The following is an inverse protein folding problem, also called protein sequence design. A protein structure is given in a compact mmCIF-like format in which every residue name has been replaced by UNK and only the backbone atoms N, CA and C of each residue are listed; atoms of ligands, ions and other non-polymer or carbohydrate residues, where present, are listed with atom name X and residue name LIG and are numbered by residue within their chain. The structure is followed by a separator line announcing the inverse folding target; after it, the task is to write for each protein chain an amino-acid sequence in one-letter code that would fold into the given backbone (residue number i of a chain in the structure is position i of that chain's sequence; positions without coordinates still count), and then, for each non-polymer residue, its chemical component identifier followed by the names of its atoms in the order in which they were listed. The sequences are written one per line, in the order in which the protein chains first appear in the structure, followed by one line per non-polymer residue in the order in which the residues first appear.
data_IF_388990049727
#
_entry.id   IF_388990049727
#
_cell.length_a   1.000
_cell.length_b   1.000
_cell.length_c   1.000
_cell.angle_alpha   90.00
_cell.angle_beta   90.00
_cell.angle_gamma   90.00
#
_symmetry.space_group_name_H-M   'P 1'
#
loop_
_entity.id
_entity.type
_entity.pdbx_description
1 polymer ?
#
# COMPACT_ATOMS: atom_id res chain seq x y z
N UNK A 1 61.33 31.43 11.87
CA UNK A 1 60.44 30.03 11.44
C UNK A 1 58.77 29.89 11.55
N UNK A 2 58.35 30.78 10.53
CA UNK A 2 56.82 30.93 10.74
C UNK A 2 56.04 30.90 9.61
N UNK A 3 56.81 30.72 8.57
CA UNK A 3 55.87 31.53 7.31
C UNK A 3 55.79 30.12 6.08
N UNK A 4 56.55 28.57 6.36
CA UNK A 4 56.55 28.34 5.73
C UNK A 4 55.50 26.89 5.84
N UNK A 5 54.73 26.89 7.31
CA UNK A 5 53.58 25.54 7.67
C UNK A 5 52.44 26.45 6.90
N UNK A 6 52.18 27.52 6.16
CA UNK A 6 50.84 27.88 6.18
C UNK A 6 50.87 28.14 4.76
N UNK A 7 51.97 27.77 3.59
CA UNK A 7 52.03 27.66 2.29
C UNK A 7 51.76 26.58 1.83
N UNK A 8 51.63 25.14 2.80
CA UNK A 8 51.56 24.18 2.40
C UNK A 8 49.92 23.55 2.84
N UNK A 9 49.62 24.28 3.65
CA UNK A 9 48.15 23.97 4.03
C UNK A 9 47.60 24.55 3.42
N UNK A 10 47.44 25.69 2.29
CA UNK A 10 46.44 26.02 1.07
C UNK A 10 46.64 24.84 -0.09
N UNK A 11 47.85 24.46 -0.11
CA UNK A 11 47.83 24.01 -1.65
C UNK A 11 47.35 22.19 -1.09
N UNK A 12 47.51 21.93 0.27
CA UNK A 12 46.79 20.83 0.40
C UNK A 12 44.79 20.79 0.30
N UNK A 13 44.03 22.37 0.95
CA UNK A 13 43.22 22.44 0.80
C UNK A 13 42.08 22.13 -1.03
N UNK A 14 43.09 22.71 -1.52
CA UNK A 14 43.08 23.62 -3.29
C UNK A 14 42.88 22.44 -4.12
N UNK A 15 43.77 20.83 -3.55
CA UNK A 15 43.58 19.70 -4.25
C UNK A 15 42.88 19.09 -3.59
N UNK A 16 42.16 19.03 -2.45
CA UNK A 16 40.78 18.23 -1.91
C UNK A 16 39.73 19.10 -2.40
N UNK A 17 39.61 20.03 -2.35
CA UNK A 17 38.37 21.08 -3.25
C UNK A 17 38.35 20.39 -4.75
N UNK A 18 39.43 20.06 -5.30
CA UNK A 18 39.36 20.35 -6.80
C UNK A 18 38.83 18.49 -7.12
N UNK A 19 39.58 17.51 -5.88
CA UNK A 19 39.00 16.20 -6.02
C UNK A 19 38.15 16.42 -5.62
N UNK A 20 36.97 17.35 -4.57
CA UNK A 20 35.75 16.99 -4.34
C UNK A 20 34.75 17.54 -5.44
N UNK A 21 35.69 18.34 -6.06
CA UNK A 21 34.34 19.05 -7.53
C UNK A 21 34.43 18.50 -8.64
N UNK A 22 35.63 16.82 -8.49
CA UNK A 22 35.83 15.94 -9.87
C UNK A 22 34.79 14.71 -9.42
N UNK A 23 34.58 14.60 -8.23
CA UNK A 23 33.89 13.29 -7.57
C UNK A 23 32.32 14.07 -7.71
N UNK A 24 32.05 15.37 -7.37
CA UNK A 24 30.88 15.94 -7.86
C UNK A 24 30.04 15.95 -9.40
N UNK A 25 31.20 16.38 -9.94
CA UNK A 25 30.51 16.77 -11.32
C UNK A 25 30.33 14.99 -12.21
N UNK A 26 31.73 13.99 -11.83
CA UNK A 26 31.50 12.74 -12.30
C UNK A 26 30.03 11.89 -11.65
N UNK A 27 29.50 12.55 -10.11
CA UNK A 27 28.11 11.74 -10.11
C UNK A 27 27.21 12.85 -10.52
N UNK A 28 27.50 13.84 -11.38
CA UNK A 28 26.33 14.69 -11.99
C UNK A 28 26.55 14.35 -13.38
N UNK A 29 27.58 14.03 -13.99
CA UNK A 29 27.64 13.65 -15.48
C UNK A 29 26.22 12.89 -16.25
N UNK A 30 25.89 13.23 -16.79
CA UNK A 30 24.55 12.46 -17.65
C UNK A 30 25.23 11.47 -18.03
N UNK A 31 24.45 10.48 -17.72
CA UNK A 31 24.66 9.04 -17.47
C UNK A 31 24.86 8.72 -19.80
N UNK A 32 25.59 7.79 -19.95
CA UNK A 32 26.03 7.67 -21.53
C UNK A 32 24.71 7.00 -21.91
N UNK A 33 24.26 7.99 -23.05
CA UNK A 33 22.52 7.68 -23.27
C UNK A 33 22.47 5.72 -23.78
N UNK A 34 23.54 5.02 -24.24
CA UNK A 34 23.46 3.61 -24.09
C UNK A 34 23.59 2.63 -22.53
N UNK A 35 23.85 3.70 -21.78
CA UNK A 35 23.46 2.80 -20.37
C UNK A 35 22.40 2.84 -19.57
N UNK A 36 21.47 4.23 -20.70
CA UNK A 36 20.49 4.82 -20.21
C UNK A 36 19.38 3.60 -21.16
N UNK A 37 19.93 3.79 -22.40
CA UNK A 37 18.79 2.91 -23.15
C UNK A 37 18.59 0.97 -22.63
N UNK A 38 19.70 0.70 -21.92
CA UNK A 38 19.86 -0.14 -21.26
C UNK A 38 18.88 -0.74 -19.86
N UNK A 39 19.29 0.85 -18.98
CA UNK A 39 18.25 1.25 -17.77
C UNK A 39 16.49 0.88 -18.05
N UNK A 40 16.39 1.36 -19.18
CA UNK A 40 15.48 1.61 -19.98
C UNK A 40 14.56 0.24 -20.35
N UNK A 41 14.82 -0.65 -19.64
CA UNK A 41 13.47 -1.68 -19.76
C UNK A 41 12.16 -0.70 -18.81
N UNK A 42 11.84 -0.57 -19.62
CA UNK A 42 10.21 0.17 -19.64
C UNK A 42 9.91 0.35 -18.19
N UNK A 43 10.04 1.28 -17.52
CA UNK A 43 9.53 1.38 -16.20
C UNK A 43 8.24 1.51 -16.56
N UNK A 44 7.46 0.99 -16.18
CA UNK A 44 5.51 0.48 -16.33
C UNK A 44 5.13 1.18 -15.20
N UNK A 45 5.82 1.61 -13.92
CA UNK A 45 5.59 2.58 -12.85
C UNK A 45 5.88 3.96 -12.89
N UNK A 46 4.52 4.68 -14.22
CA UNK A 46 4.69 6.12 -14.12
C UNK A 46 3.34 6.79 -13.52
N UNK A 47 3.25 7.96 -13.12
CA UNK A 47 2.79 8.64 -12.51
C UNK A 47 1.01 8.16 -13.30
N UNK A 48 0.91 8.80 -14.56
CA UNK A 48 0.21 7.55 -15.72
C UNK A 48 -0.67 6.25 -15.36
N UNK A 49 0.52 5.10 -15.05
CA UNK A 49 -0.31 4.22 -14.72
C UNK A 49 -0.73 3.86 -13.51
N UNK A 50 0.17 4.76 -12.61
CA UNK A 50 -0.64 4.96 -11.18
C UNK A 50 -2.09 5.49 -11.22
N UNK A 51 -2.20 6.38 -11.87
CA UNK A 51 -3.40 6.76 -11.76
C UNK A 51 -4.89 6.24 -13.08
N UNK A 52 -4.52 5.60 -13.66
CA UNK A 52 -4.94 4.74 -14.29
C UNK A 52 -5.37 3.08 -13.48
N UNK A 53 -4.46 2.63 -12.44
CA UNK A 53 -4.74 2.11 -11.33
C UNK A 53 -5.60 2.52 -10.02
N UNK A 54 -5.51 3.94 -10.08
CA UNK A 54 -6.56 4.47 -8.96
C UNK A 54 -6.33 5.75 -9.17
N UNK A 55 -7.74 6.33 -9.63
CA UNK A 55 -7.67 7.88 -10.19
C UNK A 55 -8.08 8.88 -9.41
N UNK A 56 -7.91 8.27 -7.93
CA UNK A 56 -8.14 9.48 -6.78
C UNK A 56 -6.51 9.06 -5.66
N UNK A 57 -6.09 8.70 -6.09
CA UNK A 57 -4.55 8.16 -5.74
C UNK A 57 -4.20 9.18 -5.35
N UNK A 58 -3.17 9.90 -4.04
CA UNK A 58 -2.70 10.56 -3.29
C UNK A 58 -1.35 11.44 -4.32
N UNK A 59 -2.08 12.75 -5.13
CA UNK A 59 -0.57 13.40 -5.45
C UNK A 59 0.97 13.04 -5.11
N UNK A 60 0.74 13.40 -3.72
CA UNK A 60 2.15 13.04 -3.03
C UNK A 60 2.65 11.62 -2.98
N UNK A 61 2.10 10.74 -2.58
CA UNK A 61 2.05 9.73 -2.76
C UNK A 61 2.66 9.11 -3.49
N UNK A 62 2.00 9.34 -5.05
CA UNK A 62 2.52 8.97 -6.44
C UNK A 62 3.86 9.53 -7.02
N UNK A 63 4.23 10.69 -6.64
CA UNK A 63 5.56 11.35 -7.06
C UNK A 63 6.22 10.51 -6.12
N UNK A 64 6.48 10.17 -5.06
CA UNK A 64 7.07 9.58 -4.39
C UNK A 64 7.34 8.31 -4.21
N UNK A 65 6.52 7.50 -5.21
CA UNK A 65 6.43 5.99 -5.91
C UNK A 65 6.97 6.35 -7.15
N UNK A 66 7.05 6.83 -7.83
CA UNK A 66 7.88 7.08 -8.77
C UNK A 66 9.27 7.49 -8.60
N UNK A 67 9.69 8.28 -7.82
CA UNK A 67 11.14 8.43 -7.59
C UNK A 67 11.64 7.88 -7.09
N UNK A 68 10.94 7.15 -6.03
CA UNK A 68 12.34 5.83 -5.31
C UNK A 68 11.54 4.35 -6.09
N UNK A 69 10.69 4.40 -7.32
CA UNK A 69 10.65 3.31 -7.83
C UNK A 69 11.86 2.45 -8.34
N UNK A 70 13.25 3.00 -8.70
CA UNK A 70 13.79 1.79 -9.16
C UNK A 70 14.79 1.42 -7.82
N UNK A 71 14.41 1.27 -6.62
CA UNK A 71 14.56 0.59 -5.27
C UNK A 71 14.07 -0.30 -5.04
N UNK A 72 12.91 -0.51 -5.78
CA UNK A 72 12.17 -1.62 -5.13
C UNK A 72 13.03 -3.16 -6.20
N UNK A 73 13.52 -3.21 -6.98
CA UNK A 73 15.15 -4.10 -7.28
C UNK A 73 15.41 -4.56 -6.28
N UNK A 74 15.97 -3.80 -5.32
CA UNK A 74 16.67 -4.55 -4.01
C UNK A 74 15.85 -4.97 -3.75
N UNK A 75 14.14 -5.11 -3.45
CA UNK A 75 13.52 -6.74 -3.06
C UNK A 75 12.94 -7.77 -3.87
N UNK A 76 13.52 -7.23 -5.24
CA UNK A 76 12.93 -7.94 -6.28
C UNK A 76 11.96 -7.53 -6.98
N UNK A 77 11.08 -6.57 -6.82
CA UNK A 77 9.93 -6.34 -7.17
C UNK A 77 9.96 -5.58 -8.74
N UNK A 78 10.44 -6.76 -9.58
CA UNK A 78 10.58 -6.36 -11.10
C UNK A 78 10.29 -6.87 -12.19
N UNK A 79 9.29 -7.67 -12.25
CA UNK A 79 8.88 -8.33 -13.21
C UNK A 79 7.11 -7.56 -13.23
N UNK A 80 6.63 -7.73 -14.58
CA UNK A 80 4.93 -7.07 -14.46
C UNK A 80 4.50 -7.72 -13.67
N UNK A 81 4.08 -8.67 -13.34
CA UNK A 81 3.30 -9.85 -12.22
C UNK A 81 3.66 -9.45 -10.32
N UNK A 82 5.11 -9.44 -10.67
CA UNK A 82 5.29 -9.11 -9.44
C UNK A 82 5.04 -7.42 -8.90
N UNK A 83 5.01 -6.48 -10.04
CA UNK A 83 4.34 -5.45 -9.84
C UNK A 83 3.29 -5.30 -9.31
N UNK A 84 2.57 -5.90 -10.31
CA UNK A 84 0.97 -5.66 -10.09
C UNK A 84 0.06 -6.39 -8.84
N UNK A 85 1.04 -7.35 -8.60
CA UNK A 85 0.57 -8.11 -7.40
C UNK A 85 0.97 -7.52 -5.83
N UNK A 86 2.06 -6.81 -6.25
CA UNK A 86 2.45 -5.79 -5.19
C UNK A 86 1.62 -4.41 -4.89
N UNK A 87 1.10 -3.33 -6.03
CA UNK A 87 0.28 -2.52 -6.08
C UNK A 87 -1.21 -2.92 -5.52
N UNK A 88 -1.45 -4.28 -6.17
CA UNK A 88 -2.75 -5.27 -5.36
C UNK A 88 -2.96 -5.05 -3.85
N UNK A 89 -2.26 -5.49 -3.43
CA UNK A 89 -2.18 -5.57 -2.00
C UNK A 89 -1.51 -4.19 -1.46
N UNK A 90 -0.78 -3.37 -1.77
CA UNK A 90 -1.05 -1.78 -0.97
C UNK A 90 -2.07 -0.92 -1.50
N UNK A 91 -2.76 -1.13 -2.28
CA UNK A 91 -3.94 -0.82 -2.56
C UNK A 91 -5.02 -1.57 -1.48
N UNK A 92 -4.78 -2.61 -1.16
CA UNK A 92 -6.34 -2.86 -0.14
C UNK A 92 -5.68 -2.20 1.14
N UNK A 93 -4.21 -1.71 1.61
CA UNK A 93 -4.03 -1.67 2.88
C UNK A 93 -4.78 -0.28 2.80
N UNK A 94 -4.58 0.89 1.80
CA UNK A 94 -4.18 2.25 1.98
C UNK A 94 -5.51 2.58 1.29
N UNK A 95 -6.66 1.65 0.77
CA UNK A 95 -7.87 2.52 -0.09
C UNK A 95 -7.84 2.80 -1.61
N UNK A 96 -6.53 2.53 -2.37
CA UNK A 96 -6.11 2.89 -3.55
C UNK A 96 -5.10 3.75 -3.57
N UNK A 97 -4.27 4.32 -2.67
CA UNK A 97 -2.95 5.08 -2.29
C UNK A 97 -3.64 6.40 -1.89
N UNK A 98 -5.24 6.12 -1.20
CA UNK A 98 -5.56 7.25 -0.71
C UNK A 98 -4.84 7.61 1.04
N UNK A 99 -4.75 6.64 1.39
CA UNK A 99 -4.51 6.89 2.93
C UNK A 99 -3.30 6.21 3.56
N UNK A 100 -2.29 6.34 4.10
CA UNK A 100 -0.85 5.79 4.58
C UNK A 100 -0.89 5.60 5.88
N UNK A 101 -2.27 5.89 6.95
CA UNK A 101 -2.19 5.87 8.28
C UNK A 101 -3.52 5.31 8.71
N UNK A 102 -3.48 4.12 9.46
CA UNK A 102 -5.18 3.75 9.77
C UNK A 102 -5.54 4.74 10.76
N UNK A 103 -7.16 5.30 10.02
CA UNK A 103 -7.94 5.58 11.44
C UNK A 103 -8.46 5.35 12.34
N UNK A 104 -8.45 5.63 13.67
CA UNK A 104 -8.43 4.41 14.72
C UNK A 104 -10.03 5.37 14.99
N UNK A 105 -10.18 6.28 14.45
CA UNK A 105 -11.79 6.78 14.93
C UNK A 105 -12.91 5.84 14.74
N UNK A 106 -13.66 5.14 15.01
CA UNK A 106 -14.43 4.37 14.99
C UNK A 106 -15.63 4.65 15.97
N UNK A 107 -16.99 4.47 15.27
CA UNK A 107 -18.22 4.60 15.55
C UNK A 107 -18.44 3.21 16.88
N UNK A 108 -19.50 3.26 17.20
CA UNK A 108 -20.14 2.32 18.36
C UNK A 108 -20.12 1.05 17.19
N UNK A 109 -21.01 1.54 16.27
CA UNK A 109 -21.51 0.27 15.46
C UNK A 109 -20.35 0.08 14.44
N UNK A 110 -18.83 0.54 14.50
CA UNK A 110 -18.23 0.24 13.42
C UNK A 110 -17.50 -0.58 14.51
N UNK A 111 -16.79 -0.50 15.58
CA UNK A 111 -15.82 -1.30 16.49
C UNK A 111 -16.75 -2.34 16.64
N UNK A 112 -17.79 -2.59 16.54
CA UNK A 112 -18.30 -3.88 16.67
C UNK A 112 -18.53 -4.69 15.51
N UNK A 113 -18.56 -4.17 14.66
CA UNK A 113 -18.53 -4.65 12.98
C UNK A 113 -17.12 -4.88 12.91
N UNK A 114 -15.86 -4.26 13.06
CA UNK A 114 -14.26 -4.23 12.75
C UNK A 114 -13.82 -5.34 13.86
N UNK A 115 -13.70 -5.34 14.86
CA UNK A 115 -13.46 -6.20 15.94
C UNK A 115 -14.60 -6.99 17.22
N UNK A 116 -15.35 -8.05 16.22
CA UNK A 116 -16.70 -8.31 17.04
C UNK A 116 -16.25 -9.17 18.43
N UNK A 117 -14.96 -9.97 18.17
CA UNK A 117 -14.33 -10.58 19.35
C UNK A 117 -14.28 -9.40 20.59
N UNK A 118 -13.52 -8.19 20.31
CA UNK A 118 -13.54 -7.02 21.36
C UNK A 118 -14.24 -6.62 21.85
N UNK A 119 -15.27 -6.45 21.00
CA UNK A 119 -16.52 -5.01 21.50
C UNK A 119 -17.51 -5.58 20.98
N UNK A 120 -18.86 -5.48 21.92
CA UNK A 120 -20.17 -5.45 22.04
C UNK A 120 -21.09 -4.35 22.16
N UNK A 121 -22.35 -4.70 22.71
CA UNK A 121 -23.26 -3.28 22.67
C UNK A 121 -22.76 -2.75 24.24
N UNK A 122 -22.12 -3.06 25.24
CA UNK A 122 -21.78 -2.99 26.34
C UNK A 122 -20.38 -2.40 26.57
N UNK A 123 -19.62 -2.26 25.88
CA UNK A 123 -18.33 -2.03 25.88
C UNK A 123 -17.86 -0.98 25.25
N UNK A 124 -18.02 -1.43 23.85
CA UNK A 124 -17.82 -0.35 22.87
C UNK A 124 -17.95 1.31 22.76
N UNK A 125 -18.44 1.47 23.57
CA UNK A 125 -18.78 3.44 23.77
C UNK A 125 -17.86 3.64 24.52
N UNK A 126 -16.96 2.84 25.26
CA UNK A 126 -15.73 2.89 26.07
C UNK A 126 -14.75 3.54 25.46
N UNK A 127 -14.80 3.44 23.86
CA UNK A 127 -13.35 3.65 22.86
C UNK A 127 -13.92 3.88 21.63
N UNK A 128 -14.97 4.22 21.08
CA UNK A 128 -15.84 4.75 20.63
C UNK A 128 -15.28 6.51 20.07
N UNK A 129 -14.35 6.79 18.78
CA UNK A 129 -14.01 8.43 19.16
C UNK A 129 -12.45 8.41 19.76
N UNK A 130 -11.70 7.25 20.39
CA UNK A 130 -10.78 7.38 21.19
C UNK A 130 -9.62 6.13 20.26
N UNK A 131 -8.97 6.79 19.45
CA UNK A 131 -8.33 6.18 18.57
C UNK A 131 -7.09 6.33 19.47
N UNK A 132 -6.73 6.82 20.47
CA UNK A 132 -5.44 6.53 21.12
C UNK A 132 -5.69 5.42 22.32
N UNK A 133 -6.62 5.35 22.89
CA UNK A 133 -7.18 4.18 24.28
C UNK A 133 -7.43 3.15 23.20
N UNK A 134 -8.26 3.30 22.10
CA UNK A 134 -8.40 2.18 21.26
C UNK A 134 -6.99 0.95 20.73
N UNK A 135 -6.14 1.91 20.39
CA UNK A 135 -5.05 1.39 19.73
C UNK A 135 -3.77 0.91 20.50
N UNK A 136 -3.78 1.22 22.28
CA UNK A 136 -3.54 0.94 23.30
C UNK A 136 -4.05 -0.26 23.78
N UNK A 137 -5.68 -0.52 23.92
CA UNK A 137 -5.82 -1.96 23.89
C UNK A 137 -6.01 -2.89 22.77
N UNK A 138 -6.14 -2.87 21.42
CA UNK A 138 -6.14 -3.69 20.99
C UNK A 138 -4.44 -3.95 20.44
N UNK A 139 -3.07 -3.36 20.23
CA UNK A 139 -2.39 -4.18 19.96
C UNK A 139 -1.28 -3.57 21.68
N UNK A 140 -1.14 -3.35 22.96
CA UNK A 140 -0.50 -3.35 23.72
C UNK A 140 -0.19 -4.91 24.50
N UNK A 141 1.08 -4.88 24.77
CA UNK A 141 1.12 -5.67 25.46
C UNK A 141 1.74 -6.78 24.27
N UNK A 142 1.55 -6.98 22.56
CA UNK A 142 2.32 -7.91 21.80
C UNK A 142 3.10 -7.67 20.73
N UNK A 143 3.59 -8.67 20.14
CA UNK A 143 4.93 -8.46 19.40
C UNK A 143 5.47 -7.66 19.49
N UNK A 144 6.39 -7.60 20.70
CA UNK A 144 7.52 -6.48 21.39
C UNK A 144 6.91 -5.12 21.61
N UNK A 145 5.11 -4.93 21.43
CA UNK A 145 4.57 -3.75 22.52
C UNK A 145 4.73 -4.01 24.32
N UNK A 146 5.56 -2.57 24.32
CA UNK A 146 5.27 -2.91 26.02
C UNK A 146 4.48 -3.01 26.64
N UNK A 147 3.85 -3.87 27.59
CA UNK A 147 2.51 -4.09 28.27
C UNK A 147 2.71 -2.47 29.14
N UNK A 148 1.40 -1.80 29.34
CA UNK A 148 0.95 -1.15 30.34
C UNK A 148 1.69 0.68 29.51
N UNK A 149 2.05 0.59 28.17
CA UNK A 149 2.66 1.72 28.05
C UNK A 149 1.52 2.20 26.65
N UNK A 150 2.09 2.94 26.35
CA UNK A 150 1.73 3.89 25.01
C UNK A 150 2.08 3.24 23.53
N UNK A 151 2.52 2.14 23.17
CA UNK A 151 3.28 1.46 22.39
C UNK A 151 2.26 0.91 21.60
N UNK A 152 1.01 0.69 21.84
CA UNK A 152 0.02 0.22 21.52
C UNK A 152 -0.42 1.56 19.86
N UNK A 153 -0.30 2.64 20.35
CA UNK A 153 -0.85 3.43 19.65
C UNK A 153 0.47 4.34 18.83
N UNK A 154 1.53 4.26 19.61
CA UNK A 154 2.91 4.06 18.54
C UNK A 154 3.64 3.70 17.90
N UNK A 155 2.99 2.17 17.63
CA UNK A 155 3.29 1.44 16.64
C UNK A 155 2.08 0.91 16.26
N UNK A 156 1.48 1.69 15.66
CA UNK A 156 -0.18 1.36 14.94
C UNK A 156 -0.04 1.16 13.68
N UNK A 157 -1.01 0.73 13.10
CA UNK A 157 -0.66 0.43 11.61
C UNK A 157 -0.45 1.36 10.80
N UNK A 158 1.05 1.50 9.98
CA UNK A 158 1.50 2.38 9.26
C UNK A 158 2.10 1.96 7.85
N UNK A 159 2.17 3.23 7.18
CA UNK A 159 2.37 2.97 5.91
C UNK A 159 1.80 1.79 4.79
N UNK A 160 2.65 1.92 4.04
CA UNK A 160 2.03 1.01 2.61
C UNK A 160 1.15 -0.82 2.82
N UNK A 161 1.56 -1.32 4.29
CA UNK A 161 0.91 -2.52 4.23
C UNK A 161 1.00 -3.03 5.77
N UNK A 162 0.55 -1.31 6.22
CA UNK A 162 0.02 -1.97 7.74
C UNK A 162 0.87 -2.45 8.72
N UNK A 163 2.40 -1.83 8.52
CA UNK A 163 3.25 -2.56 9.33
C UNK A 163 3.04 -2.13 11.16
N UNK A 164 2.70 -2.76 11.73
CA UNK A 164 2.17 -2.47 13.19
C UNK A 164 3.38 -3.31 14.14
N UNK A 165 3.15 -2.96 15.47
CA UNK A 165 3.86 -3.74 16.72
C UNK A 165 5.38 -2.97 16.32
N UNK A 166 6.04 -2.83 17.51
CA UNK A 166 7.28 -2.24 17.62
C UNK A 166 8.37 -3.67 17.38
N UNK A 167 7.78 -4.80 17.51
CA UNK A 167 9.11 -5.70 17.23
C UNK A 167 8.65 -5.45 15.51
N UNK A 168 7.91 -5.61 14.95
CA UNK A 168 7.90 -5.67 13.40
C UNK A 168 8.83 -4.45 13.06
N UNK A 169 8.60 -3.34 13.40
CA UNK A 169 9.47 -1.81 13.59
C UNK A 169 10.92 -1.87 13.51
N UNK A 170 11.40 -2.96 14.46
CA UNK A 170 12.59 -2.80 14.79
C UNK A 170 13.24 -3.72 13.62
N UNK A 171 12.16 -5.10 13.31
CA UNK A 171 13.24 -6.11 11.86
C UNK A 171 12.84 -5.57 10.91
N UNK A 172 11.62 -4.53 10.49
CA UNK A 172 12.12 -3.57 9.12
C UNK A 172 13.66 -2.88 9.11
N UNK A 173 13.48 -1.96 10.15
CA UNK A 173 14.55 -1.26 10.66
C UNK A 173 16.04 -1.90 9.96
N UNK A 174 15.86 -2.57 11.14
CA UNK A 174 17.43 -3.81 10.81
C UNK A 174 17.62 -4.03 9.19
N UNK A 175 16.60 -4.89 8.77
CA UNK A 175 16.62 -5.46 7.64
C UNK A 175 16.78 -4.16 6.12
N UNK A 176 16.40 -2.88 6.25
CA UNK A 176 16.51 -1.71 5.72
C UNK A 176 17.96 -1.05 6.13
N UNK A 177 18.81 -1.82 6.85
CA UNK A 177 19.90 -1.08 7.26
C UNK A 177 19.67 0.34 7.92
N UNK A 178 18.19 0.55 8.64
CA UNK A 178 18.47 1.99 9.14
C UNK A 178 18.24 1.98 10.86
N UNK A 179 18.94 0.67 11.49
CA UNK A 179 18.79 0.50 12.74
C UNK A 179 18.00 0.75 13.37
N UNK A 180 17.80 1.28 14.54
CA UNK A 180 16.73 1.65 15.32
C UNK A 180 16.22 2.93 15.09
N UNK A 181 15.90 3.61 13.91
CA UNK A 181 15.41 4.49 13.28
C UNK A 181 13.94 4.87 13.26
N UNK A 182 13.03 3.46 12.80
CA UNK A 182 12.42 3.08 12.89
C UNK A 182 11.34 2.69 14.11
N UNK A 183 12.14 2.83 15.11
CA UNK A 183 12.04 2.60 16.28
C UNK A 183 11.97 3.79 17.53
N UNK A 184 12.89 4.82 17.13
CA UNK A 184 13.03 6.38 17.58
C UNK A 184 12.12 7.13 17.24
N UNK A 185 11.44 7.09 15.75
CA UNK A 185 10.87 7.96 14.78
C UNK A 185 9.83 7.09 13.78
N UNK A 186 8.88 6.47 15.01
CA UNK A 186 8.10 5.44 13.94
C UNK A 186 6.81 6.01 13.17
N UNK A 187 6.82 7.50 13.25
CA UNK A 187 5.52 8.01 12.32
C UNK A 187 6.33 8.39 10.61
N UNK A 188 7.55 8.13 10.97
CA UNK A 188 8.33 7.81 9.04
C UNK A 188 7.87 7.11 8.77
N UNK A 189 7.29 5.85 8.90
CA UNK A 189 6.39 4.89 7.88
C UNK A 189 5.17 5.14 7.77
N UNK A 190 4.53 6.69 8.23
CA UNK A 190 3.64 7.10 7.93
C UNK A 190 3.35 8.23 6.47
N UNK A 191 5.04 8.45 6.45
CA UNK A 191 5.44 9.26 5.14
C UNK A 191 5.92 8.33 4.30
N UNK A 192 5.87 9.03 2.69
CA UNK A 192 6.71 8.42 1.43
C UNK A 192 8.16 9.21 1.67
N UNK A 193 9.47 8.28 1.84
CA UNK A 193 9.36 7.19 0.74
C UNK A 193 8.70 5.97 1.66
N UNK A 194 9.33 5.87 3.05
CA UNK A 194 8.95 4.88 4.03
C UNK A 194 8.50 4.25 4.29
N UNK A 195 7.33 5.16 3.83
CA UNK A 195 6.00 4.07 3.58
C UNK A 195 6.20 2.61 2.73
N UNK A 196 6.80 3.00 1.69
CA UNK A 196 6.75 2.24 0.62
C UNK A 196 7.68 1.39 0.75
N UNK A 197 8.99 2.06 1.40
CA UNK A 197 10.27 1.28 1.79
C UNK A 197 10.09 0.07 2.58
N UNK A 198 9.79 -0.06 3.46
CA UNK A 198 8.96 -1.01 4.85
C UNK A 198 8.07 -1.24 4.34
N UNK A 199 7.59 -1.63 2.99
CA UNK A 199 5.96 -2.41 2.09
C UNK A 199 7.15 -3.28 1.68
N UNK A 200 7.97 -2.82 0.83
CA UNK A 200 9.50 -3.61 -0.14
C UNK A 200 9.74 -4.86 0.56
N UNK A 201 10.58 -4.08 2.37
CA UNK A 201 10.79 -5.08 2.62
C UNK A 201 9.99 -6.03 3.17
N UNK A 202 8.70 -6.00 3.88
CA UNK A 202 7.90 -6.82 4.55
C UNK A 202 7.26 -7.78 3.10
N UNK A 203 7.59 -7.35 2.23
CA UNK A 203 7.30 -8.58 0.92
C UNK A 203 8.25 -9.73 0.74
N UNK A 204 9.39 -8.24 0.66
CA UNK A 204 10.57 -9.80 0.53
C UNK A 204 10.27 -10.78 1.48
N UNK A 205 10.55 -10.00 3.26
CA UNK A 205 10.07 -11.17 4.35
C UNK A 205 9.06 -12.20 4.15
N UNK A 206 7.94 -11.74 3.16
CA UNK A 206 7.05 -12.83 3.38
C UNK A 206 7.16 -13.51 1.73
N UNK A 207 8.37 -13.47 1.31
CA UNK A 207 8.72 -14.37 0.19
C UNK A 207 7.46 -14.07 -0.63
N UNK A 208 6.72 -13.05 -1.20
CA UNK A 208 5.52 -12.76 -1.89
C UNK A 208 5.99 -12.73 -3.54
N UNK A 209 7.20 -12.40 -3.59
CA UNK A 209 7.67 -12.72 -5.50
C UNK A 209 7.26 -14.02 -5.93
N UNK A 210 7.70 -15.14 -5.33
CA UNK A 210 7.58 -16.33 -5.69
C UNK A 210 6.24 -16.88 -5.71
N UNK A 211 5.04 -16.48 -4.86
CA UNK A 211 3.46 -15.80 -4.91
C UNK A 211 2.81 -15.73 -6.14
N UNK A 212 3.78 -14.42 -6.45
CA UNK A 212 3.82 -13.25 -7.55
C UNK A 212 4.09 -13.92 -9.16
N UNK A 213 5.07 -14.71 -9.08
CA UNK A 213 5.11 -15.65 -10.24
C UNK A 213 4.10 -16.45 -10.57
N UNK A 214 3.86 -17.18 -9.68
CA UNK A 214 2.92 -18.11 -9.80
C UNK A 214 1.40 -17.41 -10.13
N UNK A 215 1.23 -16.52 -9.76
CA UNK A 215 -0.52 -15.76 -10.02
C UNK A 215 -0.89 -16.17 -8.64
N UNK A 216 -0.81 -16.40 -7.99
CA UNK A 216 -1.65 -16.92 -6.42
C UNK A 216 -1.55 -15.64 -5.67
N UNK A 217 -2.95 -14.58 -6.16
CA UNK A 217 -3.33 -13.38 -5.21
C UNK A 217 -3.80 -14.56 -3.81
N UNK A 218 -4.41 -15.57 -3.88
CA UNK A 218 -4.84 -16.35 -2.47
C UNK A 218 -3.67 -16.11 -1.69
N UNK A 219 -2.66 -16.78 -2.23
CA UNK A 219 -1.14 -17.39 -1.09
C UNK A 219 -0.54 -16.04 -0.53
N UNK A 220 -0.74 -15.14 -1.91
CA UNK A 220 -0.30 -13.68 -1.58
C UNK A 220 -1.04 -13.01 -0.38
N UNK A 221 -2.37 -12.73 -0.06
CA UNK A 221 -3.03 -12.66 0.98
C UNK A 221 -2.85 -13.25 1.99
N UNK A 222 -3.14 -14.07 2.35
CA UNK A 222 -2.38 -15.15 3.28
C UNK A 222 -1.29 -15.24 3.66
N UNK A 223 -0.29 -14.69 3.18
CA UNK A 223 1.33 -14.54 3.35
C UNK A 223 1.08 -13.05 4.57
N UNK A 224 0.60 -12.08 3.40
CA UNK A 224 1.22 -10.66 3.90
C UNK A 224 -0.28 -10.06 5.05
N UNK A 225 -1.50 -11.01 4.99
CA UNK A 225 -2.48 -10.65 6.32
C UNK A 225 -2.94 -11.73 7.63
N UNK A 226 -1.78 -12.93 7.24
CA UNK A 226 -2.47 -13.96 8.06
C UNK A 226 -3.68 -14.57 7.58
N UNK A 227 -4.57 -14.35 6.54
CA UNK A 227 -5.74 -14.98 6.19
C UNK A 227 -6.57 -14.03 4.94
N UNK A 228 -7.48 -14.64 4.43
CA UNK A 228 -8.35 -14.18 3.74
C UNK A 228 -9.09 -12.58 3.78
N UNK A 229 -9.33 -12.30 4.83
CA UNK A 229 -10.06 -10.87 5.02
C UNK A 229 -9.68 -9.74 3.78
N UNK A 230 -10.75 -9.42 2.76
CA UNK A 230 -10.14 -8.36 2.02
C UNK A 230 -9.62 -9.26 0.33
N UNK A 231 -9.82 -10.34 0.92
CA UNK A 231 -9.39 -11.44 -0.66
C UNK A 231 -10.23 -10.98 -1.61
N UNK A 232 -11.56 -10.31 -2.25
CA UNK A 232 -12.72 -9.46 -2.78
C UNK A 232 -11.85 -8.72 -3.24
N UNK A 233 -11.26 -7.29 -2.08
CA UNK A 233 -10.47 -6.19 -3.19
C UNK A 233 -9.14 -6.56 -3.31
N UNK A 234 -8.46 -7.46 -3.23
CA UNK A 234 -7.32 -7.83 -3.43
C UNK A 234 -7.34 -8.41 -4.93
N UNK A 235 -8.29 -9.17 -5.13
CA UNK A 235 -8.38 -9.23 -6.75
C UNK A 235 -9.18 -8.20 -8.05
N UNK A 236 -9.70 -7.32 -7.43
CA UNK A 236 -10.45 -5.95 -7.68
C UNK A 236 -9.20 -5.73 -8.03
N UNK A 237 -8.03 -4.65 -6.97
CA UNK A 237 -7.18 -4.00 -7.19
C UNK A 237 -6.34 -5.33 -8.31
N UNK A 238 -5.55 -6.31 -8.20
CA UNK A 238 -5.13 -7.03 -9.40
C UNK A 238 -5.50 -6.80 -10.62
N UNK A 239 -7.19 -6.78 -10.31
CA UNK A 239 -7.25 -6.41 -12.02
C UNK A 239 -7.00 -5.29 -13.03
N UNK A 240 -7.09 -4.63 -11.68
CA UNK A 240 -7.28 -2.63 -11.67
C UNK A 240 -5.26 -3.03 -12.60
N UNK A 241 -4.50 -3.35 -11.78
CA UNK A 241 -2.63 -3.41 -11.79
C UNK A 241 -2.31 -3.92 -12.86
N UNK A 242 -3.11 -5.39 -13.23
CA UNK A 242 -2.89 -5.70 -14.65
C UNK A 242 -3.20 -4.91 -16.06
N UNK A 243 -4.46 -4.20 -15.79
CA UNK A 243 -4.91 -2.93 -16.87
C UNK A 243 -3.25 -1.85 -16.69
N UNK A 244 -3.11 -1.26 -16.19
CA UNK A 244 -2.17 -0.26 -15.64
C UNK A 244 -0.60 -0.55 -15.73
N UNK A 245 -0.36 -1.52 -15.42
CA UNK A 245 0.87 -1.84 -15.35
C UNK A 245 1.21 -2.89 -16.12
N UNK A 246 1.59 -2.56 -17.68
CA UNK A 246 1.63 -3.48 -18.26
C UNK A 246 3.17 -2.68 -19.40
N UNK A 247 3.89 -3.63 -20.16
CA UNK A 247 4.72 -2.82 -21.01
C UNK A 247 4.36 -2.64 -22.53
N UNK A 248 3.17 -3.25 -23.01
CA UNK A 248 2.29 -2.41 -23.76
C UNK A 248 0.83 -2.87 -23.66
N UNK A 249 -0.21 -2.21 -24.90
CA UNK A 249 -1.36 -2.45 -24.66
C UNK A 249 -2.05 -3.98 -24.85
N UNK A 250 -3.05 -3.58 -23.59
CA UNK A 250 -3.88 -5.01 -23.90
C UNK A 250 -4.91 -5.65 -24.93
N UNK A 251 -4.57 -6.45 -25.17
CA UNK A 251 -5.37 -7.37 -26.95
C UNK A 251 -6.51 -6.91 -25.84
N UNK A 252 -7.84 -7.31 -27.00
CA UNK A 252 -9.64 -6.81 -26.69
C UNK A 252 -9.83 -7.93 -25.85
N UNK A 253 -9.14 -9.68 -25.96
CA UNK A 253 -9.61 -10.27 -24.63
C UNK A 253 -9.01 -10.65 -23.65
N UNK A 254 -7.86 -9.78 -23.51
CA UNK A 254 -7.29 -9.54 -21.91
C UNK A 254 -7.95 -8.56 -21.38
N UNK A 255 -8.87 -7.29 -22.05
CA UNK A 255 -9.30 -6.27 -21.66
C UNK A 255 -10.62 -6.99 -20.74
N UNK A 256 -11.15 -7.71 -22.06
CA UNK A 256 -12.99 -8.74 -21.46
C UNK A 256 -12.20 -9.04 -20.61
N UNK A 257 -11.39 -10.10 -20.47
CA UNK A 257 -11.33 -11.06 -18.88
C UNK A 257 -10.62 -9.95 -18.03
N UNK A 258 -9.81 -8.73 -17.67
CA UNK A 258 -10.04 -8.26 -16.59
C UNK A 258 -11.57 -7.55 -16.50
N UNK A 259 -12.12 -7.21 -16.92
CA UNK A 259 -13.10 -6.41 -16.53
C UNK A 259 -13.96 -7.39 -16.06
N UNK A 260 -14.06 -8.94 -16.79
CA UNK A 260 -14.77 -9.86 -15.97
C UNK A 260 -14.21 -10.07 -14.46
N UNK A 261 -12.96 -10.41 -14.43
CA UNK A 261 -12.67 -10.70 -13.23
C UNK A 261 -12.52 -9.38 -12.19
N UNK A 262 -12.79 -7.88 -12.74
CA UNK A 262 -13.44 -6.75 -12.18
C UNK A 262 -14.62 -6.96 -11.34
N UNK A 263 -15.34 -7.63 -12.39
CA UNK A 263 -17.00 -7.46 -11.77
C UNK A 263 -17.21 -8.52 -11.10
N UNK A 264 -16.24 -9.41 -10.95
CA UNK A 264 -16.52 -10.90 -10.21
C UNK A 264 -16.15 -10.43 -8.82
N UNK A 265 -14.98 -9.62 -8.89
CA UNK A 265 -14.28 -8.81 -7.67
C UNK A 265 -15.50 -8.23 -6.85
N UNK A 266 -15.73 -7.21 -7.58
CA UNK A 266 -16.84 -6.15 -7.34
C UNK A 266 -18.23 -7.00 -6.84
N UNK A 267 -18.62 -8.10 -6.94
CA UNK A 267 -20.08 -8.51 -6.84
C UNK A 267 -19.55 -9.19 -5.21
N UNK A 268 -18.28 -9.90 -5.55
CA UNK A 268 -18.03 -10.56 -3.95
C UNK A 268 -17.50 -9.80 -3.31
N UNK A 269 -16.87 -8.27 -3.31
CA UNK A 269 -17.38 -7.24 -2.43
C UNK A 269 -18.40 -6.94 -1.53
N UNK A 270 -19.64 -6.35 -2.33
CA UNK A 270 -20.65 -6.06 -1.78
C UNK A 270 -21.24 -7.42 -1.41
N UNK A 271 -21.27 -8.51 -2.00
CA UNK A 271 -21.40 -9.72 -1.18
C UNK A 271 -21.21 -10.12 0.53
N UNK A 272 -20.22 -9.84 0.53
CA UNK A 272 -19.38 -9.28 2.14
C UNK A 272 -19.89 -8.56 2.72
N UNK A 273 -19.91 -7.23 2.21
CA UNK A 273 -21.10 -6.59 3.13
C UNK A 273 -22.66 -7.03 3.15
N UNK A 274 -23.10 -7.79 2.67
CA UNK A 274 -24.21 -8.26 2.87
C UNK A 274 -25.40 -7.73 2.06
N UNK A 275 -24.92 -7.19 0.84
CA UNK A 275 -25.60 -6.94 -0.15
C UNK A 275 -26.16 -8.12 -1.25
N UNK A 276 -27.66 -8.03 -1.56
CA UNK A 276 -27.75 -9.02 -2.30
C UNK A 276 -28.66 -8.75 -4.15
N UNK A 277 -28.75 -9.71 -4.50
CA UNK A 277 -29.32 -9.16 -5.84
C UNK A 277 -30.56 -9.21 -5.75
N UNK A 278 -31.63 -8.07 -6.28
CA UNK A 278 -32.66 -8.15 -5.84
C UNK A 278 -34.19 -9.29 -6.69
N UNK A 279 -34.77 -10.21 -5.94
CA UNK A 279 -35.28 -11.37 -6.64
C UNK A 279 -36.26 -10.36 -8.03
N UNK A 280 -35.91 -11.78 -9.19
CA UNK A 280 -36.38 -11.70 -10.13
C UNK A 280 -34.59 -11.31 -11.43
N UNK A 281 -33.29 -10.58 -10.83
CA UNK A 281 -32.40 -10.76 -11.52
C UNK A 281 -31.86 -12.05 -11.01
N UNK A 282 -32.12 -13.03 -11.68
CA UNK A 282 -31.47 -14.53 -11.78
C UNK A 282 -30.11 -14.58 -11.90
N UNK A 283 -28.96 -14.95 -10.47
CA UNK A 283 -27.54 -15.27 -11.16
C UNK A 283 -26.93 -15.58 -12.58
N UNK A 284 -27.57 -15.74 -13.69
CA UNK A 284 -27.31 -15.96 -14.67
C UNK A 284 -27.69 -14.52 -15.52
N UNK A 285 -28.62 -13.12 -15.41
CA UNK A 285 -28.61 -11.85 -15.91
C UNK A 285 -27.25 -11.13 -15.19
N UNK A 286 -25.97 -11.63 -15.64
CA UNK A 286 -24.93 -11.47 -15.01
C UNK A 286 -24.42 -9.89 -15.05
N UNK A 287 -24.55 -9.18 -16.29
CA UNK A 287 -24.34 -7.33 -16.54
C UNK A 287 -25.03 -6.62 -16.03
N UNK A 288 -26.00 -7.13 -15.11
CA UNK A 288 -27.23 -6.55 -14.50
C UNK A 288 -26.72 -6.96 -12.87
N UNK A 289 -26.36 -7.46 -12.30
CA UNK A 289 -26.17 -8.00 -11.05
C UNK A 289 -25.08 -6.89 -10.23
N UNK A 290 -24.28 -6.83 -10.88
CA UNK A 290 -23.08 -5.72 -10.32
C UNK A 290 -23.76 -4.35 -10.51
N UNK A 291 -24.61 -3.57 -11.19
CA UNK A 291 -25.07 -2.48 -11.36
C UNK A 291 -26.21 -2.27 -10.61
N UNK A 292 -26.77 -3.52 -10.31
CA UNK A 292 -27.85 -3.42 -9.30
C UNK A 292 -27.62 -3.26 -7.99
N UNK A 293 -26.51 -4.18 -7.42
CA UNK A 293 -25.89 -3.81 -6.09
C UNK A 293 -25.30 -2.90 -5.55
N UNK A 294 -24.57 -2.11 -6.81
CA UNK A 294 -23.68 -0.72 -6.70
C UNK A 294 -25.09 0.12 -6.58
N UNK A 295 -26.19 0.52 -7.21
CA UNK A 295 -26.82 0.99 -6.78
C UNK A 295 -27.53 0.70 -5.35
N UNK A 296 -27.87 -0.40 -4.90
CA UNK A 296 -27.76 -0.54 -3.45
C UNK A 296 -27.22 0.44 -2.38
N UNK A 297 -25.57 -0.39 -2.67
CA UNK A 297 -24.93 0.14 -1.72
C UNK A 297 -24.46 1.50 -1.99
N UNK A 298 -24.89 2.55 -3.18
CA UNK A 298 -24.39 4.02 -3.35
C UNK A 298 -25.81 4.59 -2.24
N UNK A 299 -27.16 3.78 -2.85
CA UNK A 299 -28.36 4.63 -1.66
C UNK A 299 -27.75 4.81 -0.22
N UNK A 300 -27.55 3.44 -0.17
CA UNK A 300 -27.38 3.40 1.49
C UNK A 300 -25.99 3.99 2.09
N UNK A 301 -25.22 4.83 1.26
CA UNK A 301 -23.81 5.58 1.64
C UNK A 301 -24.08 6.64 1.42
N UNK A 302 -25.47 7.53 0.96
CA UNK A 302 -26.08 8.75 0.40
C UNK A 302 -24.92 9.03 -0.87
N UNK A 303 -24.48 8.34 -1.95
CA UNK A 303 -23.52 8.34 -3.10
C UNK A 303 -24.50 8.65 -3.90
N UNK A 304 -23.84 9.16 -5.48
CA UNK A 304 -24.91 9.21 -6.84
C UNK A 304 -25.47 7.78 -7.28
N UNK A 305 -26.57 7.79 -7.48
CA UNK A 305 -26.95 6.46 -7.45
C UNK A 305 -26.90 5.65 -9.47
N UNK A 306 -25.21 5.49 -9.56
CA UNK A 306 -24.90 5.43 -11.13
C UNK A 306 -25.17 4.04 -11.31
N UNK A 307 -25.04 3.28 -10.35
CA UNK A 307 -24.49 1.59 -10.89
C UNK A 307 -23.87 1.33 -11.19
N UNK A 308 -22.33 2.26 -11.53
CA UNK A 308 -21.17 2.35 -11.86
C UNK A 308 -20.25 2.61 -10.78
N UNK A 309 -18.57 2.06 -10.94
CA UNK A 309 -17.37 2.34 -9.54
C UNK A 309 -16.71 4.03 -10.12
N UNK A 310 -17.77 4.83 -9.86
CA UNK A 310 -17.15 5.75 -9.97
C UNK A 310 -16.28 6.41 -8.65
N UNK A 311 -15.34 7.15 -8.73
CA UNK A 311 -14.08 7.11 -7.57
C UNK A 311 -14.44 7.15 -6.33
N UNK A 312 -15.93 8.25 -5.95
CA UNK A 312 -16.52 7.99 -4.87
C UNK A 312 -16.81 6.36 -4.35
N UNK A 313 -17.45 6.11 -5.52
CA UNK A 313 -17.76 4.55 -5.14
C UNK A 313 -16.99 3.54 -4.59
N UNK A 314 -16.29 3.74 -5.46
CA UNK A 314 -14.99 2.46 -5.27
C UNK A 314 -13.76 2.71 -4.18
N UNK A 315 -13.34 4.15 -3.60
CA UNK A 315 -12.98 4.36 -2.54
C UNK A 315 -13.96 3.78 -1.53
N UNK A 316 -15.11 3.84 -1.73
CA UNK A 316 -16.16 3.65 -0.25
C UNK A 316 -15.96 2.03 -0.21
N UNK A 317 -16.29 1.47 -1.33
CA UNK A 317 -16.44 0.11 -1.58
C UNK A 317 -15.36 -0.71 -1.29
N UNK A 318 -14.20 -0.35 -1.63
CA UNK A 318 -12.81 -0.74 -0.96
C UNK A 318 -12.15 -0.66 -0.46
N UNK A 319 -12.52 0.32 1.11
CA UNK A 319 -12.12 0.92 1.78
C UNK A 319 -11.72 -0.04 2.91
N UNK A 320 -10.13 0.13 3.41
CA UNK A 320 -9.77 -0.73 4.59
C UNK A 320 -10.79 -0.77 5.36
N UNK A 321 -11.38 -0.02 5.74
CA UNK A 321 -12.64 -0.49 7.07
C UNK A 321 -13.92 -1.30 6.62
N UNK A 322 -14.11 -1.23 5.59
CA UNK A 322 -14.78 -2.36 5.37
C UNK A 322 -14.37 -3.93 5.55
N UNK A 323 -12.94 -4.01 5.56
CA UNK A 323 -12.64 -5.37 6.04
C UNK A 323 -12.01 -5.45 7.23
N UNK A 324 -13.16 -6.96 7.95
CA UNK A 324 -12.67 -7.56 8.96
C UNK A 324 -11.77 -7.46 9.46
N UNK A 325 -11.09 -6.96 11.16
CA UNK A 325 -10.03 -7.99 11.56
C UNK A 325 -9.97 -8.71 12.90
N UNK A 326 -8.99 -9.57 12.33
CA UNK A 326 -8.69 -10.76 14.24
C UNK A 326 -8.56 -9.72 15.13
#
# INVERSE_FOLDING_TARGET
MRVSALFAMFASISTIVCAAERSVAQANAPIPDAALSAAMTYNIVTEQAIYQFSSYARADIVREIVRHWPDADKSGINTAKRIQHFFAQIAVETGGLADLEENLNYSVKGLIRVWPKHFNSKNASAYAGDGYKLANFIYGGRYGNRPKTDDGYVYRGSGSMQLTFRGNFRDRGKELGLGTKLMDNPDLVREPPMAFQTAWAYWAAKNANELADKDDVVGIRKAVNGGLNGLPNAKYWLAKARAAFKATGAGVSEAEAIDAEKDAATRAALQSLGYKAPAGIASGADKDVVPSLLKQFQRDNHLPVTGGLDARTERLLFSPQNIPRE
#
